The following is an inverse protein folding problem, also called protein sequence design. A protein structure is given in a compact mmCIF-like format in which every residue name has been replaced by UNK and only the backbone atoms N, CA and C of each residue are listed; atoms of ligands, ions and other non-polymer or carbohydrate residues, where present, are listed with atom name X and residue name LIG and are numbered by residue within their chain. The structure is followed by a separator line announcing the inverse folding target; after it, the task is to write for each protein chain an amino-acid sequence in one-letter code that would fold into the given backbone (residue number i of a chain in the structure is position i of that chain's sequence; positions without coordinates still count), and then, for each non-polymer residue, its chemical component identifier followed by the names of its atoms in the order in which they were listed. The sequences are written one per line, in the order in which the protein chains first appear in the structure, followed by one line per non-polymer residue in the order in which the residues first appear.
data_IF_812786458271
#
_entry.id   IF_812786458271
#
_cell.length_a   1.000
_cell.length_b   1.000
_cell.length_c   1.000
_cell.angle_alpha   90.00
_cell.angle_beta   90.00
_cell.angle_gamma   90.00
#
_symmetry.space_group_name_H-M   'P 1'
#
loop_
_entity.id
_entity.type
_entity.pdbx_description
1 polymer ?
#
# COMPACT_ATOMS: atom_id res chain seq x y z
N UNK A 1 2.17 -7.43 -24.69
CA UNK A 1 1.90 -6.65 -23.38
C UNK A 1 3.00 -7.61 -22.91
N UNK A 2 3.77 -7.25 -22.20
CA UNK A 2 4.75 -8.28 -21.92
C UNK A 2 4.41 -7.55 -19.88
N UNK A 3 4.30 -8.94 -19.40
CA UNK A 3 4.17 -9.10 -18.18
C UNK A 3 5.17 -8.37 -16.67
N UNK A 4 4.77 -7.68 -16.21
CA UNK A 4 6.06 -7.30 -15.37
C UNK A 4 5.66 -8.08 -14.06
N UNK A 5 6.87 -8.77 -13.25
CA UNK A 5 7.27 -9.16 -12.09
C UNK A 5 7.96 -8.90 -11.40
N UNK A 6 8.29 -8.49 -10.32
CA UNK A 6 9.32 -7.99 -9.45
C UNK A 6 8.75 -8.56 -7.73
N UNK A 7 10.49 -8.59 -7.06
CA UNK A 7 10.02 -9.13 -6.09
C UNK A 7 10.71 -7.83 -5.44
N UNK A 8 10.27 -7.18 -4.18
CA UNK A 8 10.92 -5.81 -3.73
C UNK A 8 11.37 -6.42 -1.97
N UNK A 9 12.57 -6.50 -1.41
CA UNK A 9 13.15 -6.94 -0.56
C UNK A 9 12.73 -6.00 0.60
N UNK A 10 12.45 -6.23 1.85
CA UNK A 10 12.30 -4.91 2.75
C UNK A 10 13.48 -4.29 3.44
N UNK A 11 14.81 -5.39 2.67
CA UNK A 11 15.79 -4.65 3.45
C UNK A 11 16.63 -3.43 1.97
N UNK A 12 16.68 -2.44 2.20
CA UNK A 12 17.36 -1.48 1.49
C UNK A 12 16.05 -0.90 0.61
N UNK A 13 15.34 -1.74 0.22
CA UNK A 13 14.21 -1.46 -1.25
C UNK A 13 14.81 -2.10 -2.40
N UNK A 14 15.91 -2.96 -2.33
CA UNK A 14 16.55 -3.95 -2.92
C UNK A 14 15.35 -4.72 -4.09
N UNK A 15 15.30 -4.26 -5.35
CA UNK A 15 14.44 -4.99 -6.58
C UNK A 15 15.12 -5.80 -7.34
N UNK A 16 14.57 -7.11 -6.90
CA UNK A 16 14.63 -8.13 -8.63
C UNK A 16 13.54 -8.13 -9.30
N UNK A 17 13.70 -7.90 -10.50
CA UNK A 17 13.09 -8.19 -11.57
C UNK A 17 13.47 -10.09 -11.83
N UNK A 18 11.73 -10.49 -11.82
CA UNK A 18 11.89 -11.77 -12.05
C UNK A 18 11.11 -12.22 -13.58
N UNK A 19 11.03 -11.32 -14.31
CA UNK A 19 10.64 -10.83 -15.96
C UNK A 19 11.81 -10.76 -16.57
N UNK A 20 12.92 -10.20 -16.02
CA UNK A 20 14.27 -9.96 -17.08
C UNK A 20 14.30 -11.67 -17.81
N UNK A 21 14.77 -10.86 -19.21
CA UNK A 21 15.00 -12.15 -20.02
C UNK A 21 16.48 -12.03 -20.13
N UNK A 22 17.40 -11.50 -19.47
CA UNK A 22 18.79 -11.53 -19.48
C UNK A 22 19.37 -12.29 -17.88
N UNK A 23 18.23 -11.79 -17.16
CA UNK A 23 18.47 -12.58 -15.64
C UNK A 23 17.16 -13.42 -15.49
N UNK A 24 16.40 -13.44 -14.36
CA UNK A 24 15.84 -14.33 -13.93
C UNK A 24 14.24 -14.09 -14.90
N UNK A 25 13.57 -15.12 -15.51
CA UNK A 25 12.90 -15.10 -16.75
C UNK A 25 11.49 -15.87 -16.20
N UNK A 26 10.79 -15.63 -15.15
CA UNK A 26 10.03 -16.79 -14.87
C UNK A 26 8.20 -17.03 -15.68
N UNK A 27 7.87 -17.77 -16.20
CA UNK A 27 7.08 -18.01 -17.32
C UNK A 27 5.94 -18.09 -16.57
N UNK A 28 5.10 -18.56 -15.28
CA UNK A 28 4.18 -18.39 -15.10
C UNK A 28 3.40 -17.03 -14.33
N UNK A 29 3.43 -16.04 -14.88
CA UNK A 29 3.67 -14.96 -13.61
C UNK A 29 2.16 -14.39 -13.07
N UNK A 30 1.22 -14.83 -14.23
CA UNK A 30 -0.33 -14.55 -13.92
C UNK A 30 -0.89 -15.66 -12.90
N UNK A 31 -0.19 -17.10 -13.06
CA UNK A 31 -1.06 -17.97 -11.89
C UNK A 31 -0.65 -17.71 -10.46
N UNK A 32 0.51 -17.03 -10.62
CA UNK A 32 0.97 -16.09 -8.81
C UNK A 32 -0.57 -15.29 -8.13
N UNK A 33 -1.20 -14.85 -8.98
CA UNK A 33 -2.26 -14.02 -8.89
C UNK A 33 -3.59 -14.83 -8.56
N UNK A 34 -3.60 -16.06 -8.62
CA UNK A 34 -4.62 -16.99 -8.56
C UNK A 34 -4.89 -16.83 -7.20
N UNK A 35 -6.49 -16.77 -7.28
CA UNK A 35 -7.17 -16.67 -5.83
C UNK A 35 -7.82 -17.08 -5.80
N UNK A 36 -8.24 -17.47 -4.25
CA UNK A 36 -8.86 -18.62 -3.82
C UNK A 36 -9.85 -18.11 -2.63
N UNK A 37 -10.79 -18.38 -1.92
CA UNK A 37 -11.55 -18.63 -0.99
C UNK A 37 -11.48 -19.81 -0.13
N UNK A 38 -11.34 -20.00 0.96
CA UNK A 38 -11.37 -20.98 1.59
C UNK A 38 -12.86 -20.86 2.79
N UNK A 39 -14.13 -21.38 2.11
CA UNK A 39 -15.20 -21.45 2.60
C UNK A 39 -15.85 -22.33 3.42
N UNK A 40 -16.02 -21.58 4.90
CA UNK A 40 -17.32 -23.08 5.35
C UNK A 40 -18.65 -22.63 5.30
N UNK A 41 -19.80 -23.62 5.41
CA UNK A 41 -21.07 -23.47 5.02
C UNK A 41 -21.55 -23.87 6.96
N UNK A 42 -21.85 -22.93 7.16
CA UNK A 42 -23.22 -23.28 8.27
C UNK A 42 -24.45 -23.56 8.26
N UNK A 43 -25.27 -23.26 8.66
CA UNK A 43 -27.03 -24.23 8.43
C UNK A 43 -27.00 -22.73 7.29
N UNK A 44 -27.20 -21.26 7.89
CA UNK A 44 -27.60 -20.02 6.79
C UNK A 44 -26.89 -19.45 6.89
N UNK A 45 -25.51 -19.83 6.88
CA UNK A 45 -24.18 -18.51 6.43
C UNK A 45 -23.11 -19.02 6.11
N UNK A 46 -22.67 -18.23 6.01
CA UNK A 46 -21.13 -18.67 4.99
C UNK A 46 -19.78 -18.22 5.82
N UNK A 47 -18.61 -18.80 5.70
CA UNK A 47 -17.82 -18.27 6.08
C UNK A 47 -16.75 -18.37 5.25
N UNK A 48 -16.00 -17.16 5.00
CA UNK A 48 -14.73 -17.66 3.93
C UNK A 48 -13.31 -16.19 4.14
N UNK A 49 -12.51 -17.23 4.44
CA UNK A 49 -10.97 -16.62 4.59
C UNK A 49 -10.46 -16.77 2.97
N UNK A 50 -9.19 -15.92 3.05
CA UNK A 50 -8.12 -16.06 2.20
C UNK A 50 -6.92 -16.21 2.99
N UNK A 51 -6.70 -17.53 3.36
CA UNK A 51 -5.65 -17.78 3.95
C UNK A 51 -4.21 -17.71 2.96
N UNK A 52 -3.36 -17.31 3.95
CA UNK A 52 -1.44 -17.63 3.17
C UNK A 52 -1.39 -18.84 2.56
N UNK A 53 -0.78 -18.96 1.13
CA UNK A 53 -0.45 -20.09 0.27
C UNK A 53 1.00 -19.35 -0.05
N UNK A 54 1.39 -20.93 -0.58
CA UNK A 54 2.45 -21.33 -1.78
C UNK A 54 1.85 -20.95 -3.36
N UNK A 55 2.67 -20.90 -3.69
CA UNK A 55 2.68 -20.84 -5.42
C UNK A 55 4.08 -21.17 -5.66
N UNK A 56 4.09 -21.99 -6.78
CA UNK A 56 5.45 -22.26 -7.61
C UNK A 56 5.28 -21.70 -9.14
N UNK A 57 6.30 -21.49 -9.32
CA UNK A 57 6.94 -20.24 -10.24
C UNK A 57 7.78 -20.74 -11.15
N UNK A 58 7.62 -21.73 -12.04
CA UNK A 58 8.82 -21.89 -13.11
C UNK A 58 9.59 -20.81 -13.79
N UNK A 59 10.67 -20.62 -13.62
CA UNK A 59 11.75 -19.75 -14.49
C UNK A 59 12.79 -20.28 -15.12
N UNK A 60 13.15 -19.37 -16.18
CA UNK A 60 14.48 -19.59 -16.87
C UNK A 60 15.57 -18.21 -16.27
N UNK A 61 16.79 -18.90 -15.61
CA UNK A 61 18.02 -18.24 -15.20
C UNK A 61 19.14 -18.24 -16.10
N UNK A 62 19.66 -16.64 -16.36
CA UNK A 62 20.72 -16.55 -17.28
C UNK A 62 21.69 -16.17 -16.25
N UNK A 63 22.60 -17.14 -16.40
CA UNK A 63 23.81 -16.77 -15.20
C UNK A 63 23.77 -17.53 -13.90
N UNK A 64 24.60 -18.11 -13.73
CA UNK A 64 25.04 -18.90 -12.04
C UNK A 64 24.86 -17.95 -11.41
N UNK A 65 25.61 -16.22 -10.80
CA UNK A 65 25.67 -15.28 -10.24
C UNK A 65 24.59 -14.61 -10.03
N UNK A 66 23.64 -14.22 -11.31
CA UNK A 66 22.86 -13.68 -10.76
C UNK A 66 21.50 -14.37 -10.19
N UNK A 67 21.43 -15.71 -10.48
CA UNK A 67 20.57 -17.09 -9.47
C UNK A 67 21.11 -16.61 -7.85
N UNK A 68 22.73 -17.02 -7.82
CA UNK A 68 23.67 -16.83 -6.26
C UNK A 68 22.96 -15.69 -5.54
N UNK A 69 23.19 -14.48 -6.19
CA UNK A 69 22.59 -12.83 -5.95
C UNK A 69 21.02 -12.92 -5.52
N UNK A 70 19.90 -13.62 -6.12
CA UNK A 70 18.86 -13.73 -5.86
C UNK A 70 18.71 -14.88 -4.61
N UNK A 71 19.36 -15.67 -4.58
CA UNK A 71 18.77 -16.88 -3.12
C UNK A 71 20.10 -16.26 -2.56
N UNK A 72 20.99 -15.45 -2.12
CA UNK A 72 21.37 -14.74 -0.94
C UNK A 72 20.58 -13.54 -0.80
N UNK A 73 19.60 -12.93 -0.93
CA UNK A 73 18.79 -12.58 -0.22
C UNK A 73 17.57 -12.92 -0.20
N UNK A 74 17.14 -13.65 -0.77
CA UNK A 74 15.77 -14.48 -0.28
C UNK A 74 16.09 -15.16 1.42
N UNK A 75 17.07 -15.71 1.17
CA UNK A 75 17.89 -16.33 2.44
C UNK A 75 17.73 -15.38 3.64
N UNK A 76 18.51 -14.18 2.86
CA UNK A 76 18.64 -12.93 3.82
C UNK A 76 17.22 -12.25 4.49
N UNK A 77 16.22 -12.31 3.80
CA UNK A 77 14.79 -11.86 4.04
C UNK A 77 14.11 -12.66 5.02
N UNK A 78 14.46 -14.35 4.60
CA UNK A 78 13.64 -14.94 5.43
C UNK A 78 14.38 -14.77 6.78
N UNK A 79 16.01 -15.06 7.08
CA UNK A 79 16.16 -14.80 8.41
C UNK A 79 15.60 -13.89 9.04
N UNK A 80 15.82 -12.82 8.15
CA UNK A 80 15.13 -10.97 9.00
C UNK A 80 14.00 -11.44 9.39
N UNK A 81 12.83 -12.13 8.65
CA UNK A 81 11.69 -12.13 9.03
C UNK A 81 11.34 -13.15 10.56
N UNK A 82 12.20 -14.59 10.42
CA UNK A 82 12.40 -15.05 11.23
C UNK A 82 12.46 -14.45 12.31
N UNK A 83 14.04 -14.50 12.61
CA UNK A 83 14.77 -13.75 13.81
C UNK A 83 14.58 -12.54 14.24
N UNK A 84 14.44 -11.76 13.74
CA UNK A 84 13.94 -10.21 13.69
C UNK A 84 12.72 -9.89 13.60
N UNK A 85 11.54 -10.29 13.65
CA UNK A 85 10.22 -9.97 13.01
C UNK A 85 10.52 -8.85 11.93
N UNK A 86 11.53 -8.49 11.24
CA UNK A 86 11.23 -8.00 9.78
C UNK A 86 10.04 -8.21 9.28
N UNK A 87 9.94 -7.01 8.50
CA UNK A 87 8.46 -6.92 7.17
C UNK A 87 9.11 -8.06 6.14
N UNK A 88 7.48 -8.65 5.67
CA UNK A 88 7.99 -9.68 4.67
C UNK A 88 8.77 -9.13 3.54
N UNK A 89 9.00 -9.39 2.70
CA UNK A 89 9.36 -8.92 0.47
C UNK A 89 7.63 -8.76 0.30
N UNK A 90 7.87 -8.04 -0.65
CA UNK A 90 6.57 -7.61 -1.36
C UNK A 90 6.93 -7.95 -3.05
N UNK A 91 5.99 -8.84 -3.37
CA UNK A 91 5.97 -9.43 -4.81
C UNK A 91 5.10 -8.47 -5.65
N UNK A 92 5.13 -8.30 -6.69
CA UNK A 92 4.44 -7.57 -7.72
C UNK A 92 4.25 -7.77 -9.26
N UNK A 93 2.97 -7.77 -9.25
CA UNK A 93 2.68 -8.60 -10.56
C UNK A 93 1.41 -7.78 -11.50
N UNK A 94 1.80 -7.20 -12.52
CA UNK A 94 1.36 -5.89 -13.08
C UNK A 94 0.40 -4.97 -12.29
N UNK A 95 1.03 -4.30 -11.70
CA UNK A 95 1.05 -3.03 -10.47
C UNK A 95 0.03 -3.74 -9.65
N UNK A 96 -0.15 -5.37 -8.93
CA UNK A 96 -1.21 -6.09 -8.14
C UNK A 96 -0.07 -6.08 -6.96
N UNK A 97 0.27 -5.90 -5.64
CA UNK A 97 1.36 -6.41 -5.02
C UNK A 97 0.63 -7.04 -3.84
N UNK A 98 1.72 -8.09 -2.89
CA UNK A 98 1.10 -8.76 -1.85
C UNK A 98 2.45 -9.12 -1.51
N UNK A 99 2.78 -8.91 0.49
CA UNK A 99 3.19 -9.35 0.84
C UNK A 99 3.73 -10.71 1.08
N UNK A 100 5.07 -11.24 0.50
CA UNK A 100 5.44 -12.68 0.30
C UNK A 100 7.05 -12.94 0.78
N UNK A 101 7.24 -14.16 0.34
CA UNK A 101 8.84 -14.40 0.63
C UNK A 101 9.11 -15.70 0.07
N UNK A 102 10.36 -15.92 -0.57
CA UNK A 102 10.42 -16.39 -1.52
C UNK A 102 11.53 -18.14 -0.37
N UNK A 103 10.84 -19.32 -0.52
CA UNK A 103 10.87 -19.79 0.47
C UNK A 103 11.50 -21.23 0.07
N UNK A 104 11.51 -21.49 -0.94
CA UNK A 104 12.55 -22.76 -1.57
C UNK A 104 12.36 -22.14 -3.42
N UNK A 105 13.86 -22.86 -3.98
CA UNK A 105 14.31 -22.80 -5.47
C UNK A 105 14.84 -24.00 -5.64
N UNK A 106 14.09 -24.50 -6.47
CA UNK A 106 14.46 -25.77 -6.74
C UNK A 106 15.28 -26.08 -8.28
N UNK A 107 16.58 -25.57 -8.80
CA UNK A 107 17.61 -25.92 -9.45
C UNK A 107 17.71 -26.43 -10.45
N UNK A 108 17.33 -26.63 -11.78
CA UNK A 108 17.66 -28.03 -12.83
C UNK A 108 18.56 -27.28 -13.53
N UNK A 109 19.82 -27.68 -13.94
CA UNK A 109 20.52 -27.38 -14.58
C UNK A 109 20.72 -28.12 -16.17
N UNK A 110 20.87 -27.04 -17.21
CA UNK A 110 20.15 -26.75 -18.13
C UNK A 110 21.57 -26.90 -18.94
N UNK A 111 22.79 -25.77 -18.67
CA UNK A 111 23.77 -25.24 -19.33
C UNK A 111 24.82 -24.42 -18.34
N UNK A 112 26.01 -24.57 -18.84
CA UNK A 112 26.72 -23.15 -17.77
C UNK A 112 26.26 -22.04 -17.98
N UNK A 113 25.35 -22.14 -18.88
CA UNK A 113 24.86 -20.22 -18.80
C UNK A 113 23.30 -20.29 -18.44
N UNK A 114 22.79 -21.19 -18.53
CA UNK A 114 21.08 -21.61 -18.16
C UNK A 114 21.11 -22.37 -17.25
N UNK A 115 20.23 -22.38 -16.35
CA UNK A 115 19.53 -22.82 -15.08
C UNK A 115 17.79 -22.95 -15.29
N UNK A 116 17.31 -24.08 -15.06
CA UNK A 116 15.57 -23.90 -15.18
C UNK A 116 15.46 -24.16 -13.49
N UNK A 117 14.31 -23.15 -13.01
CA UNK A 117 14.83 -23.77 -11.48
C UNK A 117 12.79 -23.12 -11.15
N UNK A 118 11.98 -24.05 -10.51
CA UNK A 118 10.86 -23.80 -9.88
C UNK A 118 11.14 -22.99 -8.48
N UNK A 119 10.74 -21.23 -8.79
CA UNK A 119 10.28 -21.11 -7.07
C UNK A 119 9.11 -21.31 -6.25
N UNK A 120 9.32 -21.06 -5.03
CA UNK A 120 8.63 -21.43 -4.13
C UNK A 120 8.24 -20.24 -3.74
N UNK A 121 7.11 -19.46 -3.45
CA UNK A 121 6.75 -18.02 -3.23
C UNK A 121 5.66 -18.58 -1.95
N UNK A 122 5.60 -17.86 -1.10
CA UNK A 122 4.88 -18.00 -0.29
C UNK A 122 4.24 -16.60 0.51
N UNK A 123 3.06 -16.30 -0.46
CA UNK A 123 1.85 -15.24 -0.11
C UNK A 123 1.30 -15.41 0.97
N UNK A 124 1.66 -14.28 1.97
CA UNK A 124 1.31 -14.41 3.22
C UNK A 124 -0.24 -13.64 3.81
N UNK A 125 -0.59 -12.53 2.91
CA UNK A 125 -1.92 -11.94 3.47
C UNK A 125 -2.92 -12.69 2.34
N UNK A 126 -3.23 -13.72 1.35
CA UNK A 126 -3.79 -13.91 0.78
C UNK A 126 -4.81 -12.85 -0.28
N UNK A 127 -4.28 -11.76 -0.38
CA UNK A 127 -4.60 -10.71 -0.62
C UNK A 127 -4.15 -9.70 -1.70
N UNK A 128 -4.55 -9.49 -2.72
CA UNK A 128 -3.93 -8.50 -3.63
C UNK A 128 -4.47 -7.53 -3.48
N UNK A 129 -3.48 -6.48 -3.50
CA UNK A 129 -3.44 -4.90 -3.99
C UNK A 129 -2.76 -4.16 -5.28
N UNK A 130 -3.96 -3.25 -5.52
CA UNK A 130 -3.21 -2.55 -6.27
C UNK A 130 -2.91 -1.18 -5.84
N UNK A 131 -2.02 -0.46 -6.23
CA UNK A 131 -2.12 1.47 -5.84
C UNK A 131 -2.74 1.78 -6.61
N UNK A 132 -3.89 2.25 -6.36
CA UNK A 132 -4.68 3.54 -7.54
C UNK A 132 -3.49 4.67 -7.73
N UNK A 133 -4.16 5.60 -8.62
CA UNK A 133 -3.72 7.03 -9.08
C UNK A 133 -3.59 7.82 -7.80
N UNK A 134 -2.97 8.25 -7.36
CA UNK A 134 -2.82 9.37 -6.68
C UNK A 134 -3.45 10.90 -6.71
N UNK A 135 -4.94 11.06 -6.12
CA UNK A 135 -5.23 11.94 -5.79
C UNK A 135 -4.95 12.75 -5.36
N UNK A 136 -4.87 14.34 -5.77
CA UNK A 136 -4.47 15.56 -4.97
C UNK A 136 -6.11 16.11 -4.57
N UNK A 137 -6.07 16.74 -3.48
CA UNK A 137 -6.72 17.76 -2.45
C UNK A 137 -6.10 18.87 -2.61
N UNK A 138 -6.47 20.26 -3.15
CA UNK A 138 -6.16 21.56 -2.30
C UNK A 138 -7.04 22.42 -1.78
N UNK A 139 -6.62 22.83 -0.27
CA UNK A 139 -6.93 23.66 0.47
C UNK A 139 -6.87 24.59 -0.03
N UNK A 140 -8.20 25.53 -0.43
CA UNK A 140 -8.28 26.33 -0.86
C UNK A 140 -8.42 28.09 0.49
N UNK A 141 -8.07 27.77 1.30
CA UNK A 141 -7.92 28.35 2.65
C UNK A 141 -6.56 29.36 2.69
N UNK A 142 -7.33 30.33 1.91
CA UNK A 142 -6.43 31.03 2.05
C UNK A 142 -5.91 31.80 0.48
N UNK A 143 -7.19 32.57 -0.12
CA UNK A 143 -6.73 33.22 -1.28
C UNK A 143 -6.56 34.60 -0.20
N UNK A 144 -5.58 35.19 -0.08
CA UNK A 144 -5.75 36.67 0.58
C UNK A 144 -6.33 37.50 -0.43
N UNK A 145 -7.24 38.15 -0.57
CA UNK A 145 -8.32 39.07 -1.40
C UNK A 145 -9.40 39.37 -1.33
N UNK A 146 -9.79 37.99 -0.86
CA UNK A 146 -11.00 38.50 -1.24
C UNK A 146 -11.93 38.87 0.34
N UNK A 147 -11.69 39.71 0.88
CA UNK A 147 -12.01 40.38 1.97
C UNK A 147 -13.43 40.84 1.99
N UNK A 148 -14.27 40.73 2.44
CA UNK A 148 -15.78 41.21 2.04
C UNK A 148 -15.50 42.83 1.77
N UNK A 149 -15.77 43.38 0.81
CA UNK A 149 -15.55 44.88 0.58
C UNK A 149 -16.94 45.47 1.10
N UNK A 150 -16.61 46.35 2.28
CA UNK A 150 -17.54 47.41 2.51
C UNK A 150 -17.75 48.48 1.85
N UNK A 151 -19.14 48.75 1.60
CA UNK A 151 -20.39 48.71 2.07
C UNK A 151 -20.79 47.42 1.19
N UNK A 152 -21.42 47.16 2.03
CA UNK A 152 -21.67 45.30 1.49
C UNK A 152 -22.90 45.65 0.36
N UNK A 153 -23.08 45.28 -0.85
CA UNK A 153 -23.80 44.96 -2.24
C UNK A 153 -24.57 44.13 -1.16
N UNK A 154 -26.05 44.20 -1.69
CA UNK A 154 -26.79 42.85 -1.86
C UNK A 154 -27.31 42.43 -3.77
N UNK A 155 -26.70 40.98 -3.73
CA UNK A 155 -27.20 39.98 -2.82
C UNK A 155 -25.40 39.30 -2.09
N UNK A 156 -25.71 39.12 -0.73
CA UNK A 156 -24.09 38.33 -0.43
C UNK A 156 -24.15 36.88 -1.47
N UNK A 157 -22.75 37.10 -2.15
CA UNK A 157 -21.83 35.96 -2.02
C UNK A 157 -21.38 35.11 -0.92
N UNK A 158 -22.03 34.26 -0.74
CA UNK A 158 -22.07 33.06 0.48
C UNK A 158 -20.68 32.50 -0.22
N UNK A 159 -19.07 32.86 -1.09
CA UNK A 159 -18.42 31.66 -0.93
C UNK A 159 -18.80 30.82 -0.29
N UNK A 160 -18.59 29.45 -0.59
CA UNK A 160 -18.44 28.34 0.34
C UNK A 160 -17.60 27.62 0.84
N UNK A 161 -17.36 27.81 2.11
CA UNK A 161 -16.14 28.24 3.19
C UNK A 161 -15.59 26.43 2.89
N UNK A 162 -16.33 25.31 2.14
CA UNK A 162 -16.07 24.16 2.16
C UNK A 162 -16.17 23.64 0.76
N UNK A 163 -14.75 23.47 0.10
CA UNK A 163 -15.14 22.52 -1.33
C UNK A 163 -15.18 21.27 -1.20
N UNK A 164 -16.15 20.67 -1.40
CA UNK A 164 -16.61 19.41 -2.01
C UNK A 164 -15.25 18.78 -2.27
N UNK A 165 -14.97 17.67 -2.65
CA UNK A 165 -14.00 17.59 -3.56
C UNK A 165 -14.20 15.91 -3.64
N UNK A 166 -14.80 15.04 -4.43
CA UNK A 166 -15.11 13.96 -5.13
C UNK A 166 -13.56 12.30 -4.83
N UNK A 167 -13.82 11.96 -3.70
CA UNK A 167 -12.92 10.81 -3.89
C UNK A 167 -13.62 9.39 -4.31
N UNK A 168 -13.27 8.93 -5.24
CA UNK A 168 -13.08 7.75 -6.09
C UNK A 168 -12.90 6.23 -5.24
N UNK A 169 -13.51 5.32 -4.92
CA UNK A 169 -13.10 3.58 -4.35
C UNK A 169 -13.64 2.79 -5.64
N UNK A 170 -13.11 2.81 -6.90
CA UNK A 170 -13.88 1.96 -7.56
C UNK A 170 -13.88 0.52 -7.40
N UNK A 171 -13.32 0.09 -5.50
CA UNK A 171 -13.87 -1.33 -5.40
C UNK A 171 -14.55 -2.00 -5.16
N UNK A 172 -15.07 -2.74 -5.29
CA UNK A 172 -16.51 -3.45 -4.83
C UNK A 172 -16.78 -3.89 -3.41
N UNK A 173 -15.44 -3.07 -2.52
CA UNK A 173 -15.21 -3.39 -1.03
C UNK A 173 -14.61 -2.16 -0.56
N UNK A 174 -14.81 -1.86 0.83
CA UNK A 174 -14.02 -0.54 1.39
C UNK A 174 -12.14 -1.10 1.15
N UNK A 175 -11.62 -0.10 1.00
CA UNK A 175 -10.34 0.02 0.74
C UNK A 175 -9.12 0.53 1.17
N UNK A 176 -8.76 0.59 1.97
CA UNK A 176 -7.37 1.10 2.90
C UNK A 176 -6.92 1.69 2.24
N UNK A 177 -5.92 2.92 2.59
CA UNK A 177 -5.02 4.28 1.68
C UNK A 177 -4.14 4.81 2.78
N UNK A 178 -3.57 4.93 1.55
CA UNK A 178 -2.71 6.18 2.12
C UNK A 178 -2.74 7.52 2.24
N UNK A 179 -2.61 8.56 3.25
CA UNK A 179 -3.20 9.71 3.37
C UNK A 179 -1.90 10.48 3.69
N UNK A 180 -1.20 11.50 2.68
CA UNK A 180 -0.43 12.52 2.76
C UNK A 180 -0.45 13.71 2.65
N UNK A 181 -0.93 14.66 4.33
CA UNK A 181 -1.18 15.86 4.52
C UNK A 181 -0.18 16.43 4.41
N UNK A 182 0.24 17.98 3.89
CA UNK A 182 1.00 18.86 3.62
C UNK A 182 1.02 19.65 4.67
N UNK A 183 2.16 20.56 5.36
CA UNK A 183 1.68 21.59 5.88
C UNK A 183 2.34 22.92 4.75
N UNK A 184 2.16 24.47 5.32
CA UNK A 184 1.64 24.55 7.07
C UNK A 184 -0.47 24.14 6.98
N UNK A 185 -0.67 23.15 8.13
CA UNK A 185 -1.39 23.48 8.35
C UNK A 185 -1.87 23.24 9.93
N UNK A 186 -2.96 23.87 10.66
CA UNK A 186 -3.38 23.10 12.37
C UNK A 186 -4.22 22.15 12.38
N UNK A 187 -4.17 21.21 12.76
CA UNK A 187 -5.32 20.56 13.11
C UNK A 187 -6.57 19.75 12.21
N UNK A 188 -5.76 19.47 10.70
CA UNK A 188 -6.10 19.14 9.88
C UNK A 188 -7.50 17.91 9.91
N UNK A 189 -8.35 17.92 9.36
CA UNK A 189 -9.47 17.13 9.69
C UNK A 189 -10.08 17.05 8.35
N UNK A 190 -10.29 15.57 7.45
CA UNK A 190 -11.10 15.67 6.48
C UNK A 190 -12.01 14.38 6.31
N UNK A 191 -13.54 14.92 5.62
CA UNK A 191 -14.46 14.32 6.17
C UNK A 191 -14.80 13.13 4.61
N UNK A 192 -14.67 12.17 5.04
CA UNK A 192 -15.10 11.19 3.88
C UNK A 192 -15.93 10.00 3.93
N UNK A 193 -17.20 9.86 2.96
CA UNK A 193 -17.82 8.69 3.86
C UNK A 193 -18.79 9.09 4.90
N UNK A 194 -18.50 10.01 5.75
CA UNK A 194 -19.56 10.13 6.67
C UNK A 194 -18.06 9.81 8.26
N UNK A 195 -17.04 9.80 7.60
CA UNK A 195 -15.82 9.47 8.66
C UNK A 195 -15.39 10.33 8.49
N UNK A 196 -14.88 11.33 9.80
CA UNK A 196 -13.91 12.53 10.22
C UNK A 196 -12.82 11.75 10.44
N UNK A 197 -11.15 12.24 9.47
CA UNK A 197 -9.68 11.50 10.04
C UNK A 197 -9.60 12.94 10.29
N UNK A 198 -8.51 13.30 11.46
CA UNK A 198 -8.46 14.06 11.78
C UNK A 198 -6.69 13.86 12.38
N UNK A 199 -6.29 14.77 12.45
CA UNK A 199 -4.85 14.60 13.29
C UNK A 199 -4.49 15.97 14.01
N UNK A 200 -4.19 15.58 15.07
CA UNK A 200 -4.14 16.26 16.51
C UNK A 200 -2.86 17.04 16.55
N UNK A 201 -2.26 17.97 15.56
CA UNK A 201 -1.41 18.84 16.02
C UNK A 201 -1.24 19.58 14.89
N UNK A 202 -0.27 20.37 14.45
CA UNK A 202 -0.08 21.20 13.70
C UNK A 202 1.01 20.75 12.26
N UNK A 203 0.99 20.53 11.38
CA UNK A 203 2.21 20.32 9.98
C UNK A 203 2.63 21.89 10.26
N UNK A 204 3.58 21.99 10.13
CA UNK A 204 4.82 22.69 9.70
C UNK A 204 5.00 23.01 8.57
N UNK A 205 5.09 24.32 7.77
CA UNK A 205 5.50 24.50 6.66
C UNK A 205 6.46 23.37 6.06
N UNK A 206 7.04 22.68 4.69
CA UNK A 206 7.77 22.15 4.28
C UNK A 206 7.55 20.70 4.94
N UNK A 207 6.90 20.13 5.88
CA UNK A 207 7.05 18.97 6.36
C UNK A 207 5.35 18.42 6.15
N UNK A 208 5.45 17.10 5.96
CA UNK A 208 4.06 16.47 5.57
C UNK A 208 3.52 15.18 6.38
N UNK A 209 2.69 14.72 6.94
CA UNK A 209 2.00 13.81 7.64
C UNK A 209 1.77 12.95 6.66
N UNK A 210 1.93 11.23 7.01
CA UNK A 210 1.41 10.23 6.10
C UNK A 210 1.06 9.62 7.13
N UNK A 211 -0.27 8.97 6.84
CA UNK A 211 -1.57 8.25 7.55
C UNK A 211 -1.14 6.96 6.33
N UNK A 212 -1.47 5.68 6.73
CA UNK A 212 -0.96 4.55 6.55
C UNK A 212 -2.31 3.64 6.72
N UNK A 213 -3.21 3.35 6.80
CA UNK A 213 -4.40 2.52 6.84
C UNK A 213 -4.88 1.36 7.03
N UNK A 214 -3.22 0.79 6.03
CA UNK A 214 -3.35 -0.86 5.59
C UNK A 214 -3.14 -1.86 6.94
N UNK A 215 -3.87 -2.77 6.70
CA UNK A 215 -4.00 -3.76 8.32
C UNK A 215 -2.73 -4.16 8.57
N UNK A 216 -2.20 -4.31 9.77
CA UNK A 216 -0.86 -4.84 10.00
C UNK A 216 0.40 -3.84 9.54
N UNK A 217 0.17 -2.27 8.97
CA UNK A 217 1.02 -1.51 8.57
C UNK A 217 0.95 -0.42 9.49
N UNK A 218 -0.25 -0.04 10.05
CA UNK A 218 -0.85 1.08 10.15
C UNK A 218 0.15 1.67 11.14
N UNK A 219 0.31 3.01 10.40
CA UNK A 219 1.28 3.96 11.07
C UNK A 219 1.05 5.56 10.65
N UNK A 220 1.44 6.13 11.46
CA UNK A 220 1.12 7.84 11.40
C UNK A 220 2.52 8.61 11.59
N UNK A 221 3.23 8.96 10.47
CA UNK A 221 4.66 9.38 10.45
C UNK A 221 4.89 10.89 9.87
N UNK A 222 5.15 12.17 10.65
CA UNK A 222 5.76 13.34 10.23
C UNK A 222 6.90 12.85 9.58
N UNK A 223 7.08 13.56 8.33
CA UNK A 223 8.42 13.55 7.98
C UNK A 223 8.67 15.61 7.86
N UNK A 224 9.67 15.84 8.16
CA UNK A 224 10.15 17.21 8.28
C UNK A 224 11.11 17.89 7.13
N UNK A 225 11.06 18.82 6.70
CA UNK A 225 11.68 19.49 5.62
C UNK A 225 13.25 19.18 5.73
N UNK A 226 13.53 18.40 6.54
CA UNK A 226 15.36 18.51 6.70
C UNK A 226 14.88 16.66 7.16
N UNK A 227 13.85 15.80 6.36
CA UNK A 227 13.93 14.62 6.12
C UNK A 227 13.90 13.76 7.24
N UNK A 228 14.04 14.70 8.75
CA UNK A 228 13.82 13.89 9.54
C UNK A 228 12.62 13.29 9.92
N UNK A 229 12.37 11.64 10.88
CA UNK A 229 11.20 11.14 10.25
C UNK A 229 10.27 10.99 12.15
N UNK A 230 9.64 11.47 11.99
CA UNK A 230 8.90 11.28 13.84
C UNK A 230 7.40 10.36 13.42
N UNK A 231 7.84 9.66 14.78
CA UNK A 231 6.28 8.52 15.02
C UNK A 231 5.08 9.10 15.23
N UNK A 232 4.41 9.70 15.14
CA UNK A 232 3.01 10.74 15.37
C UNK A 232 1.39 10.01 15.59
N UNK A 233 1.70 8.99 15.99
CA UNK A 233 0.65 7.47 15.54
C UNK A 233 -0.15 7.76 17.10
N UNK A 234 0.30 8.90 17.92
CA UNK A 234 -0.87 8.92 19.10
C UNK A 234 -1.52 10.27 18.77
N UNK A 235 -1.20 11.14 17.56
CA UNK A 235 -2.19 12.60 17.15
C UNK A 235 -3.04 12.08 16.19
N UNK A 236 -3.18 10.81 15.63
CA UNK A 236 -4.42 10.71 15.34
C UNK A 236 -5.68 10.41 15.72
N UNK A 237 -6.68 10.79 15.65
CA UNK A 237 -8.05 10.31 15.72
C UNK A 237 -8.67 9.10 15.90
N UNK A 238 -8.64 8.45 16.93
CA UNK A 238 -9.09 6.57 17.32
C UNK A 238 -10.97 6.66 17.52
N UNK A 239 -11.51 7.98 17.85
CA UNK A 239 -13.11 7.96 17.96
C UNK A 239 -13.11 6.32 18.94
N UNK A 240 -14.77 6.08 18.61
CA UNK A 240 -15.26 4.92 19.51
C UNK A 240 -16.00 3.91 18.25
N UNK A 241 -14.24 3.85 17.48
CA UNK A 241 -14.46 2.48 16.47
C UNK A 241 -15.39 2.67 15.55
N UNK A 242 -14.78 1.74 14.62
CA UNK A 242 -15.53 1.31 13.27
C UNK A 242 -16.87 2.48 12.33
N UNK A 243 -17.55 2.39 13.39
CA UNK A 243 -18.73 2.94 13.65
C UNK A 243 -19.40 4.40 14.49
N UNK A 244 -18.25 4.95 14.82
CA UNK A 244 -18.31 5.78 15.57
C UNK A 244 -17.95 7.20 14.80
N UNK A 245 -17.55 7.32 13.71
CA UNK A 245 -17.59 8.58 12.73
C UNK A 245 -16.59 9.30 12.56
N UNK A 246 -15.46 8.66 13.51
CA UNK A 246 -14.03 9.39 13.36
C UNK A 246 -12.62 8.46 14.02
N UNK A 247 -12.64 7.87 12.73
CA UNK A 247 -11.84 6.57 12.93
C UNK A 247 -10.48 6.92 11.71
N UNK A 248 -9.13 7.47 11.93
CA UNK A 248 -8.45 8.18 11.38
C UNK A 248 -8.00 6.87 10.24
N UNK A 249 -8.01 5.67 10.57
CA UNK A 249 -7.92 4.39 9.90
C UNK A 249 -8.68 3.83 9.13
N UNK A 250 -10.08 4.65 9.15
CA UNK A 250 -11.33 3.88 8.72
C UNK A 250 -10.98 3.52 7.42
N UNK A 251 -11.08 2.33 6.61
CA UNK A 251 -10.96 2.13 4.90
C UNK A 251 -11.93 3.15 4.56
N UNK A 252 -11.66 3.75 3.24
CA UNK A 252 -12.35 4.38 2.21
C UNK A 252 -13.57 3.10 1.98
N UNK A 253 -14.78 3.13 1.98
CA UNK A 253 -16.61 2.64 1.18
C UNK A 253 -15.88 2.57 0.47
N UNK A 254 -16.47 2.14 -0.68
CA UNK A 254 -16.56 1.59 -1.65
C UNK A 254 -17.91 3.00 -2.31
N UNK A 255 -17.58 3.35 -3.58
CA UNK A 255 -18.20 4.46 -4.98
C UNK A 255 -17.68 5.48 -4.16
N UNK A 256 -18.22 6.57 -4.87
CA UNK A 256 -17.79 8.02 -4.90
C UNK A 256 -18.15 8.53 -3.30
N UNK A 257 -17.46 9.50 -3.08
CA UNK A 257 -17.81 10.57 -1.84
C UNK A 257 -17.58 11.60 -1.24
#
# INVERSE_FOLDING_TARGET
MMHTLTYTSPRAGTVIDLADPEGIMCGQILELRTRAWEAELGYRSLRATRPAKTVKVTGLVYGIPALEKAEELFDADMCAYLNDAAKPGVITVDGWSQTCLVVGHEPDYVSPVLVRGDFTVALLDGVWHKRDDVQHFWSDALQPGLDLDYPHDYPHDYLPTTRNATVANDAASPMPFELVVYGPVSQPAIIIGGNRYELHMDIPSGSYVTVNSVEGQRSIVMTAENGDITNVFDKGERGSGINGGNYIFQPLPAGEH
#
